data_IF_696878909708
#
_entry.id   IF_696878909708
#
_cell.length_a   1.000
_cell.length_b   1.000
_cell.length_c   1.000
_cell.angle_alpha   90.00
_cell.angle_beta   90.00
_cell.angle_gamma   90.00
#
_symmetry.space_group_name_H-M   'P 1'
#
loop_
_entity.id
_entity.type
_entity.pdbx_description
1 polymer ?
#
# COMPACT_ATOMS: atom_id res chain seq x y z
N UNK A 1 -5.35 -14.67 14.54
CA UNK A 1 -4.53 -15.70 15.26
C UNK A 1 -3.68 -16.31 13.90
N UNK A 2 -2.76 -15.41 13.27
CA UNK A 2 -2.18 -15.82 12.38
C UNK A 2 -0.45 -15.63 12.46
N UNK A 3 -0.30 -14.49 13.92
CA UNK A 3 1.47 -14.22 13.91
C UNK A 3 2.35 -15.28 14.40
N UNK A 4 1.66 -16.69 14.93
CA UNK A 4 2.62 -17.40 15.90
C UNK A 4 3.16 -18.54 14.61
N UNK A 5 3.02 -18.98 13.76
CA UNK A 5 2.96 -19.98 13.27
C UNK A 5 4.17 -20.00 12.33
N UNK A 6 4.98 -19.14 11.72
CA UNK A 6 6.04 -18.94 10.70
C UNK A 6 5.86 -19.03 9.41
N UNK A 7 4.81 -19.53 9.03
CA UNK A 7 3.89 -19.00 7.73
C UNK A 7 3.25 -17.86 7.43
N UNK A 8 3.17 -16.91 8.24
CA UNK A 8 3.24 -15.29 8.19
C UNK A 8 4.27 -14.85 7.48
N UNK A 9 5.65 -15.01 8.15
CA UNK A 9 6.96 -14.51 7.31
C UNK A 9 7.12 -15.02 6.65
N UNK A 10 6.68 -16.15 6.13
CA UNK A 10 7.12 -17.04 5.17
C UNK A 10 6.28 -16.56 3.80
N UNK A 11 4.90 -16.28 4.09
CA UNK A 11 4.01 -15.49 3.20
C UNK A 11 4.79 -14.14 3.14
N UNK A 12 5.16 -13.06 3.93
CA UNK A 12 5.80 -11.93 3.66
C UNK A 12 6.89 -11.70 2.78
N UNK A 13 7.58 -13.03 3.07
CA UNK A 13 9.62 -13.13 2.66
C UNK A 13 9.23 -13.53 1.03
N UNK A 14 7.80 -14.51 0.54
CA UNK A 14 7.68 -14.53 -0.55
C UNK A 14 7.04 -13.67 -1.10
N UNK A 15 6.10 -12.71 -0.72
CA UNK A 15 5.56 -11.96 -1.32
C UNK A 15 6.67 -10.39 -1.64
N UNK A 16 7.23 -10.45 -0.72
CA UNK A 16 8.73 -9.21 -0.81
C UNK A 16 9.49 -9.69 -2.02
N UNK A 17 9.43 -11.19 -2.33
CA UNK A 17 10.16 -11.54 -3.77
C UNK A 17 9.69 -11.26 -4.87
N UNK A 18 8.21 -11.10 -5.28
CA UNK A 18 7.69 -11.13 -6.16
C UNK A 18 7.82 -9.36 -6.97
N UNK A 19 8.07 -9.83 -8.51
CA UNK A 19 9.08 -8.64 -8.88
C UNK A 19 7.93 -7.11 -8.89
N UNK A 20 6.55 -7.42 -9.18
CA UNK A 20 5.76 -6.55 -8.68
C UNK A 20 4.78 -6.59 -7.31
N UNK A 21 4.00 -5.93 -6.66
CA UNK A 21 3.54 -5.82 -5.68
C UNK A 21 2.73 -4.89 -5.57
N UNK A 22 1.23 -4.99 -5.67
CA UNK A 22 0.61 -4.26 -5.86
C UNK A 22 -0.41 -4.20 -3.99
N UNK A 23 -0.78 -2.93 -3.73
CA UNK A 23 -1.22 -2.50 -2.21
C UNK A 23 -2.11 -1.94 -2.60
N UNK A 24 -3.62 -2.10 -2.54
CA UNK A 24 -4.79 -1.79 -2.90
C UNK A 24 -5.53 -1.17 -1.33
N UNK A 25 -5.81 -0.26 -1.63
CA UNK A 25 -6.87 0.84 -0.69
C UNK A 25 -6.01 0.87 0.17
N UNK A 26 -4.74 1.38 0.20
CA UNK A 26 -3.99 1.69 1.10
C UNK A 26 -4.60 3.02 1.69
N UNK A 27 -4.20 2.83 3.15
CA UNK A 27 -5.01 3.94 4.21
C UNK A 27 -6.29 4.14 5.44
N UNK A 28 -6.70 3.19 4.35
CA UNK A 28 -8.46 3.13 5.15
C UNK A 28 -8.57 2.90 6.94
N UNK A 29 -7.37 2.29 7.16
CA UNK A 29 -7.21 2.35 8.87
C UNK A 29 -5.74 2.40 9.46
N UNK A 30 -5.73 3.08 10.45
CA UNK A 30 -4.37 3.53 11.14
C UNK A 30 -3.82 1.71 11.78
N UNK A 31 -2.87 1.97 11.14
CA UNK A 31 -2.10 0.34 11.37
C UNK A 31 -1.59 -0.31 12.70
N UNK A 32 -1.90 -1.09 13.32
CA UNK A 32 -0.99 -1.24 14.42
C UNK A 32 0.32 -1.38 14.07
N UNK A 33 1.13 -1.31 15.39
CA UNK A 33 2.47 -1.30 15.68
C UNK A 33 3.49 -2.23 15.27
N UNK A 34 2.74 -4.07 15.27
CA UNK A 34 3.17 -4.97 14.39
C UNK A 34 2.92 -4.84 13.11
N UNK A 35 1.71 -4.14 12.05
CA UNK A 35 1.26 -4.04 10.77
C UNK A 35 2.54 -3.01 10.08
N UNK A 36 3.02 -2.06 11.16
CA UNK A 36 3.92 -1.11 10.75
C UNK A 36 5.42 -1.37 10.49
N UNK A 37 5.71 -2.34 11.67
CA UNK A 37 6.76 -2.99 11.29
C UNK A 37 7.36 -4.05 10.23
N UNK A 38 6.09 -4.45 10.08
CA UNK A 38 6.42 -5.52 9.25
C UNK A 38 5.91 -4.89 7.60
N UNK A 39 5.26 -3.74 7.45
CA UNK A 39 5.29 -2.69 6.08
C UNK A 39 6.89 -2.48 6.13
N UNK A 40 7.25 -1.79 7.13
CA UNK A 40 8.86 -1.19 6.80
C UNK A 40 9.91 -2.21 6.50
N UNK A 41 10.10 -3.56 6.88
CA UNK A 41 10.53 -4.89 6.25
C UNK A 41 10.30 -5.12 5.26
N UNK A 42 9.00 -5.07 4.86
CA UNK A 42 8.61 -5.32 3.29
C UNK A 42 9.24 -4.46 2.23
N UNK A 43 8.89 -3.01 2.50
CA UNK A 43 9.46 -1.93 1.85
C UNK A 43 11.48 -1.92 1.99
N UNK A 44 11.44 -2.42 2.68
CA UNK A 44 13.32 -2.07 3.01
C UNK A 44 13.88 -3.33 2.33
N UNK A 45 13.26 -4.54 2.15
CA UNK A 45 13.61 -5.58 1.40
C UNK A 45 13.39 -5.60 -0.18
N UNK A 46 12.06 -4.36 -0.84
CA UNK A 46 11.89 -3.93 -1.86
C UNK A 46 12.80 -2.97 -2.32
N UNK A 47 13.34 -1.72 -1.57
CA UNK A 47 13.98 -0.98 -1.99
C UNK A 47 14.77 -1.09 -2.83
N UNK A 48 14.38 -0.40 -4.18
CA UNK A 48 15.61 0.10 -5.56
C UNK A 48 15.82 -2.00 -5.72
N UNK A 49 14.95 -2.73 -5.41
CA UNK A 49 15.14 -4.40 -6.43
C UNK A 49 13.86 -4.54 -6.94
N UNK A 50 12.58 -4.24 -6.48
CA UNK A 50 11.55 -4.71 -6.96
C UNK A 50 10.40 -3.26 -6.86
N UNK A 51 9.60 -3.37 -7.90
CA UNK A 51 8.25 -2.56 -8.02
C UNK A 51 7.42 -2.82 -7.28
N UNK A 52 6.71 -1.32 -6.58
CA UNK A 52 5.74 -1.49 -5.60
C UNK A 52 4.61 -0.51 -6.05
N UNK A 53 3.64 -1.04 -6.41
CA UNK A 53 2.66 0.12 -6.61
C UNK A 53 1.29 0.34 -5.49
N UNK A 54 1.24 1.33 -5.77
CA UNK A 54 -0.03 1.60 -4.06
C UNK A 54 -0.79 2.35 -4.98
N UNK A 55 -2.27 1.76 -4.60
CA UNK A 55 -3.37 2.45 -4.76
C UNK A 55 -4.07 2.90 -3.40
N UNK A 56 -4.30 4.19 -3.51
CA UNK A 56 -4.81 5.25 -2.51
C UNK A 56 -6.00 6.01 -2.75
N UNK A 57 -6.78 6.50 -1.76
CA UNK A 57 -8.11 7.81 -1.87
C UNK A 57 -6.89 8.39 -1.00
N UNK A 58 -6.32 8.54 -0.59
CA UNK A 58 -5.31 9.58 0.61
C UNK A 58 -4.39 10.57 -0.29
N UNK A 59 -4.00 11.48 0.28
CA UNK A 59 -3.17 12.31 -0.16
C UNK A 59 -1.74 11.89 0.67
N UNK A 60 -0.83 12.23 0.21
CA UNK A 60 0.24 11.15 0.76
C UNK A 60 0.80 12.23 2.17
N UNK A 61 0.25 13.03 2.45
CA UNK A 61 0.19 14.06 3.36
C UNK A 61 -0.10 13.67 4.69
N UNK A 62 -1.54 12.54 4.45
CA UNK A 62 -1.94 11.81 6.03
C UNK A 62 -1.86 10.04 6.01
N UNK A 63 0.02 10.11 5.15
CA UNK A 63 0.31 8.58 5.21
C UNK A 63 1.40 8.35 6.59
N UNK A 64 2.03 9.87 7.26
CA UNK A 64 1.78 10.07 9.15
C UNK A 64 0.85 9.25 9.64
N UNK A 65 -0.25 9.64 9.99
CA UNK A 65 -1.67 9.57 10.51
C UNK A 65 -1.73 8.01 9.80
N UNK A 66 -1.91 7.66 9.13
CA UNK A 66 -2.55 6.21 8.91
C UNK A 66 -1.22 5.35 9.31
N UNK A 67 -0.03 5.47 9.53
CA UNK A 67 1.16 4.72 10.10
C UNK A 67 1.47 4.95 11.40
N UNK A 68 1.21 6.27 12.04
CA UNK A 68 0.73 6.36 13.38
C UNK A 68 1.88 6.25 14.08
N UNK A 69 3.59 6.48 13.48
CA UNK A 69 4.64 6.34 14.18
C UNK A 69 5.75 7.35 13.41
N UNK A 70 5.68 8.62 13.62
CA UNK A 70 6.75 9.64 12.95
C UNK A 70 8.05 8.94 12.55
N UNK A 71 9.25 8.26 13.39
CA UNK A 71 10.07 8.02 12.74
C UNK A 71 9.97 6.74 11.79
N UNK A 72 8.94 5.44 12.14
CA UNK A 72 8.61 4.69 10.81
C UNK A 72 7.98 5.50 10.01
N UNK A 73 6.72 6.11 9.62
CA UNK A 73 6.69 7.14 8.42
C UNK A 73 7.45 7.64 7.74
N UNK A 74 8.42 8.31 8.55
CA UNK A 74 9.68 9.00 7.49
C UNK A 74 10.63 7.93 6.85
N UNK A 75 10.94 6.77 7.44
CA UNK A 75 11.78 5.93 7.04
C UNK A 75 10.84 5.34 5.71
N UNK A 76 9.49 4.96 5.83
CA UNK A 76 8.90 4.37 5.03
C UNK A 76 8.39 5.26 3.63
N UNK A 77 7.94 6.65 3.97
CA UNK A 77 7.96 7.41 2.96
C UNK A 77 9.26 7.82 2.01
N UNK A 78 10.57 7.92 2.96
CA UNK A 78 11.81 8.31 2.08
C UNK A 78 12.02 7.24 0.77
N UNK A 79 11.56 6.11 1.25
CA UNK A 79 11.88 4.45 0.74
C UNK A 79 10.52 4.47 -0.77
N UNK A 80 9.54 5.09 -0.24
CA UNK A 80 8.48 4.56 -1.03
C UNK A 80 8.51 5.86 -1.97
N UNK A 81 8.49 6.96 -1.59
CA UNK A 81 7.59 8.28 -1.91
C UNK A 81 9.04 8.85 -2.84
N UNK A 82 9.72 9.00 -1.89
CA UNK A 82 11.05 10.17 -2.97
C UNK A 82 11.52 9.65 -3.73
N UNK A 83 11.15 8.44 -4.46
CA UNK A 83 11.16 7.68 -6.07
C UNK A 83 10.36 7.05 -6.98
N UNK A 84 8.99 7.63 -6.10
CA UNK A 84 8.04 7.08 -7.20
C UNK A 84 7.22 8.02 -7.90
N UNK A 85 6.65 7.23 -8.93
CA UNK A 85 5.99 7.98 -9.67
C UNK A 85 4.48 8.16 -9.58
N UNK A 86 4.08 9.25 -9.25
CA UNK A 86 2.90 10.49 -8.70
C UNK A 86 1.72 10.18 -9.71
N UNK A 87 0.64 9.44 -9.40
CA UNK A 87 -0.25 9.58 -10.97
C UNK A 87 -1.59 9.88 -10.19
N UNK A 88 -1.65 11.32 -10.30
CA UNK A 88 -2.96 12.05 -9.79
C UNK A 88 -4.26 11.27 -10.81
N UNK A 89 -5.12 10.51 -10.17
CA UNK A 89 -6.01 10.29 -11.13
C UNK A 89 -7.40 11.30 -11.30
N UNK A 90 -7.89 12.01 -11.64
CA UNK A 90 -8.79 12.91 -11.72
C UNK A 90 -10.38 12.14 -12.73
N UNK A 91 -11.75 12.39 -12.22
CA UNK A 91 -12.35 12.16 -12.51
C UNK A 91 -13.51 11.55 -11.61
N UNK A 92 -14.80 11.33 -12.11
CA UNK A 92 -15.74 10.76 -11.05
C UNK A 92 -15.36 8.99 -11.23
N UNK A 93 -15.71 8.12 -10.01
CA UNK A 93 -16.47 7.09 -9.90
C UNK A 93 -16.84 6.11 -11.78
N UNK A 94 -16.15 5.56 -11.79
CA UNK A 94 -16.31 4.28 -13.54
C UNK A 94 -17.45 3.26 -12.87
N UNK A 95 -17.85 2.93 -11.46
CA UNK A 95 -18.55 2.61 -11.23
C UNK A 95 -20.44 2.99 -11.54
N UNK A 96 -20.62 4.24 -11.18
CA UNK A 96 -21.62 5.05 -11.83
C UNK A 96 -21.53 4.96 -13.34
N UNK A 97 -20.11 4.95 -14.39
CA UNK A 97 -20.81 4.84 -15.55
C UNK A 97 -21.16 3.51 -16.41
N UNK A 98 -20.72 2.59 -15.28
CA UNK A 98 -20.87 1.02 -15.81
C UNK A 98 -22.99 0.85 -15.67
N UNK A 99 -23.68 1.77 -14.66
CA UNK A 99 -24.85 1.39 -14.32
C UNK A 99 -25.61 2.50 -15.23
N UNK A 100 -24.85 3.10 -16.42
CA UNK A 100 -25.62 3.84 -17.31
C UNK A 100 -25.86 3.14 -18.72
N UNK A 101 -25.19 1.92 -18.69
CA UNK A 101 -25.61 1.13 -19.76
C UNK A 101 -26.98 0.73 -20.42
N UNK A 102 -27.62 1.68 -21.51
CA UNK A 102 -29.45 1.58 -21.36
C UNK A 102 -29.57 0.05 -21.46
N UNK A 103 -30.60 -0.49 -20.74
CA UNK A 103 -31.43 -1.69 -20.69
C UNK A 103 -32.25 -1.87 -22.47
N UNK A 104 -31.59 -1.81 -23.45
CA UNK A 104 -32.48 -1.92 -24.62
C UNK A 104 -33.13 -3.17 -24.43
N UNK A 105 -34.24 -3.49 -24.17
CA UNK A 105 -35.15 -4.49 -24.68
C UNK A 105 -35.76 -4.50 -25.75
#
# INVERSE_FOLDING_TARGET
MAKGDGLYAKLLDKTAKCDVIILDDWGLSVLTESQRKDLLELIEDRYSLRSTIIATQLPITKWHEVINDQTIADAILDRLVHNAHKINMKGGSMRKKINKVPTSC
#
